data_IF_917346955445
#
_entry.id   IF_917346955445
#
_cell.length_a   1.000
_cell.length_b   1.000
_cell.length_c   1.000
_cell.angle_alpha   90.00
_cell.angle_beta   90.00
_cell.angle_gamma   90.00
#
_symmetry.space_group_name_H-M   'P 1'
#
loop_
_entity.id
_entity.type
_entity.pdbx_description
1 polymer ?
#
# COMPACT_ATOMS: atom_id res chain seq x y z
N UNK A 1 -1.25 20.68 9.01
CA UNK A 1 -0.60 20.08 10.24
C UNK A 1 -0.89 18.31 10.28
N UNK A 2 -0.10 17.53 9.75
CA UNK A 2 -0.14 15.97 9.36
C UNK A 2 0.64 15.49 10.13
N UNK A 3 1.76 15.59 10.72
CA UNK A 3 2.68 14.70 11.59
C UNK A 3 2.11 14.68 12.83
N UNK A 4 1.20 13.30 12.69
CA UNK A 4 1.42 13.01 14.59
C UNK A 4 2.88 12.30 14.89
N UNK A 5 3.48 12.55 14.97
CA UNK A 5 5.20 12.11 15.11
C UNK A 5 5.63 10.92 15.36
N UNK A 6 5.08 9.91 16.12
CA UNK A 6 4.85 9.31 16.58
C UNK A 6 3.53 8.21 16.22
N UNK A 7 3.76 7.25 15.99
CA UNK A 7 2.84 5.93 16.06
C UNK A 7 3.03 5.07 17.12
N UNK A 8 2.30 4.08 17.75
CA UNK A 8 2.09 3.40 18.76
C UNK A 8 3.43 2.45 18.78
N UNK A 9 4.01 1.93 17.88
CA UNK A 9 5.51 1.81 18.27
C UNK A 9 6.38 2.32 18.34
N UNK A 10 6.45 3.86 18.47
CA UNK A 10 7.30 4.90 18.34
C UNK A 10 8.31 5.24 17.71
N UNK A 11 7.29 4.83 15.90
CA UNK A 11 8.36 5.24 14.95
C UNK A 11 7.46 6.46 14.41
N UNK A 12 8.05 7.40 13.32
CA UNK A 12 6.99 8.39 12.58
C UNK A 12 6.30 7.55 11.72
N UNK A 13 4.81 7.93 11.63
CA UNK A 13 4.13 7.45 10.86
C UNK A 13 4.13 7.94 9.83
N UNK A 14 5.34 7.73 8.54
CA UNK A 14 5.45 8.23 7.34
C UNK A 14 6.16 6.78 6.00
N UNK A 15 5.52 7.14 5.07
CA UNK A 15 6.24 5.99 4.32
C UNK A 15 7.20 5.87 3.25
N UNK A 16 8.00 6.91 4.00
CA UNK A 16 9.34 7.58 3.05
C UNK A 16 10.30 6.37 4.40
N UNK A 17 11.22 6.02 3.30
CA UNK A 17 12.31 4.83 3.53
C UNK A 17 11.58 3.34 4.07
N UNK A 18 10.17 3.36 3.89
CA UNK A 18 8.91 1.84 4.03
C UNK A 18 9.75 0.68 2.57
N UNK A 19 10.16 -0.02 3.12
CA UNK A 19 10.12 -1.06 1.70
C UNK A 19 8.78 -1.51 1.19
N UNK A 20 8.88 -2.25 0.21
CA UNK A 20 8.27 -2.88 -0.21
C UNK A 20 8.33 -3.93 -0.17
N UNK A 21 8.42 -5.07 0.43
CA UNK A 21 8.33 -6.26 1.46
C UNK A 21 7.71 -7.16 0.93
N UNK A 22 7.11 -7.23 0.29
CA UNK A 22 6.49 -8.55 -0.65
C UNK A 22 5.93 -7.88 -2.07
N UNK A 23 6.76 -8.34 -3.26
CA UNK A 23 6.20 -8.10 -4.56
C UNK A 23 5.91 -9.55 -5.41
N UNK A 24 4.47 -9.62 -5.93
CA UNK A 24 4.09 -10.75 -6.72
C UNK A 24 4.10 -10.77 -7.80
N UNK A 25 4.73 -11.72 -8.74
CA UNK A 25 4.09 -11.53 -10.15
C UNK A 25 3.21 -11.61 -10.50
N UNK A 26 2.20 -10.82 -11.14
CA UNK A 26 1.04 -11.30 -11.83
C UNK A 26 0.06 -11.25 -10.67
N UNK A 27 0.38 -10.12 -9.84
CA UNK A 27 -0.64 -10.52 -8.55
C UNK A 27 -0.56 -8.73 -7.92
N UNK A 28 0.39 -8.49 -7.06
CA UNK A 28 0.25 -6.95 -6.37
C UNK A 28 1.59 -6.83 -5.70
N UNK A 29 2.00 -5.50 -5.47
CA UNK A 29 2.93 -5.26 -4.75
C UNK A 29 2.82 -4.45 -3.67
N UNK A 30 3.13 -4.87 -2.48
CA UNK A 30 2.95 -4.69 -0.78
C UNK A 30 3.76 -4.07 -0.10
N UNK A 31 3.86 -2.63 0.59
CA UNK A 31 4.46 -2.26 1.31
C UNK A 31 3.71 -1.58 2.53
N UNK A 32 4.59 -0.83 2.85
CA UNK A 32 3.32 0.24 4.15
C UNK A 32 3.76 -0.32 5.61
N UNK A 33 4.54 -1.37 5.74
CA UNK A 33 5.12 -1.62 6.85
C UNK A 33 5.97 -0.34 7.58
N UNK A 34 5.12 0.35 8.46
CA UNK A 34 6.63 1.61 9.34
C UNK A 34 6.92 0.96 10.30
N UNK A 35 6.52 -0.08 10.80
CA UNK A 35 7.00 -0.28 12.41
C UNK A 35 8.20 -1.96 11.88
N UNK A 36 8.08 -2.40 11.22
CA UNK A 36 9.50 -3.19 11.27
C UNK A 36 10.19 -3.39 9.53
N UNK A 37 9.06 -3.32 8.60
CA UNK A 37 9.50 -2.92 6.90
C UNK A 37 9.48 -4.72 6.45
N UNK A 38 9.32 -5.77 7.53
CA UNK A 38 8.98 -6.87 6.69
C UNK A 38 7.64 -7.66 6.95
N UNK A 39 6.68 -6.94 6.87
CA UNK A 39 5.30 -7.02 6.97
C UNK A 39 4.48 -7.72 8.03
N UNK A 40 5.64 -7.64 9.50
CA UNK A 40 4.63 -7.54 10.71
C UNK A 40 3.92 -6.28 11.19
N UNK A 41 4.84 -5.71 10.76
CA UNK A 41 4.28 -4.21 11.70
C UNK A 41 2.76 -3.69 11.27
N UNK A 42 1.64 -3.60 12.14
CA UNK A 42 0.65 -2.95 11.44
C UNK A 42 0.30 -1.69 12.19
N UNK A 43 1.00 -0.72 12.63
CA UNK A 43 0.63 0.76 12.93
C UNK A 43 -0.50 1.08 12.38
N UNK A 44 -1.37 2.34 12.72
CA UNK A 44 -2.24 3.76 12.25
C UNK A 44 -1.95 4.86 12.75
N UNK A 45 -2.26 6.12 12.08
CA UNK A 45 -3.07 6.79 12.89
C UNK A 45 -4.20 6.85 14.25
N UNK A 46 -4.19 6.14 14.21
CA UNK A 46 -5.87 5.67 15.56
C UNK A 46 -5.50 4.76 16.36
N UNK A 47 -3.76 4.19 16.62
CA UNK A 47 -2.83 3.66 17.28
C UNK A 47 -3.63 1.91 17.72
N UNK A 48 -3.13 1.16 16.61
CA UNK A 48 -2.87 -0.25 16.50
C UNK A 48 -3.84 -0.16 14.97
N UNK A 49 -4.71 -1.33 15.34
CA UNK A 49 -5.63 -2.13 14.03
C UNK A 49 -7.13 -0.82 13.83
N UNK A 50 -7.53 -1.11 12.92
CA UNK A 50 -8.57 -0.26 12.42
C UNK A 50 -9.79 -1.45 11.70
N UNK A 51 -11.20 -1.11 11.84
CA UNK A 51 -11.57 -2.28 11.47
C UNK A 51 -12.35 -1.66 9.74
N UNK A 52 -12.77 -2.76 8.87
CA UNK A 52 -13.56 -2.95 7.35
C UNK A 52 -14.25 -1.36 7.77
N UNK A 53 -14.03 -0.61 6.48
CA UNK A 53 -14.82 1.11 6.48
C UNK A 53 -16.25 0.25 5.29
N UNK A 54 -15.51 -0.32 4.38
CA UNK A 54 -16.31 -0.47 3.07
C UNK A 54 -16.30 -1.41 2.08
N UNK A 55 -16.64 -2.25 1.59
CA UNK A 55 -16.52 -2.96 0.01
C UNK A 55 -17.00 -2.35 -1.19
N UNK A 56 -16.90 -1.30 -0.99
CA UNK A 56 -17.95 -0.65 -2.44
C UNK A 56 -17.09 -0.39 -3.79
N UNK A 57 -15.72 -0.64 -3.83
CA UNK A 57 -14.29 -0.16 -4.43
C UNK A 57 -14.43 -1.88 -4.63
N UNK A 58 -14.37 -2.10 -6.24
CA UNK A 58 -14.15 -3.37 -6.42
C UNK A 58 -12.36 -3.44 -6.73
N UNK A 59 -11.48 -4.62 -6.88
CA UNK A 59 -10.41 -4.99 -7.44
C UNK A 59 -11.02 -5.21 -8.77
N UNK A 60 -11.14 -4.38 -9.86
CA UNK A 60 -12.01 -4.64 -10.96
C UNK A 60 -10.83 -4.34 -12.10
N UNK A 61 -9.72 -3.80 -11.90
CA UNK A 61 -8.83 -3.78 -12.86
C UNK A 61 -7.13 -3.51 -12.18
N UNK A 62 -6.03 -3.20 -12.98
CA UNK A 62 -4.99 -2.87 -12.35
C UNK A 62 -4.23 -1.57 -11.85
N UNK A 63 -4.12 -0.84 -10.28
CA UNK A 63 -3.45 -0.08 -10.10
C UNK A 63 -4.98 0.96 -8.85
N UNK A 64 -5.33 -0.90 -8.36
CA UNK A 64 -6.20 -0.65 -7.32
C UNK A 64 -5.22 -0.30 -6.16
N UNK A 65 -5.60 0.44 -4.72
CA UNK A 65 -4.37 1.02 -3.99
C UNK A 65 -6.14 -0.15 -2.91
N UNK A 66 -5.58 -1.30 -2.18
CA UNK A 66 -6.14 -1.75 -1.07
C UNK A 66 -5.43 -1.72 0.25
N UNK A 67 -6.20 -2.03 1.43
CA UNK A 67 -5.61 -2.26 2.88
C UNK A 67 -5.28 -3.56 2.66
N UNK A 68 -4.07 -3.98 3.33
CA UNK A 68 -3.42 -5.27 3.80
C UNK A 68 -4.05 -5.51 5.57
N UNK A 69 -4.88 -6.74 5.75
CA UNK A 69 -5.20 -7.22 6.73
C UNK A 69 -4.86 -8.61 7.05
N UNK A 70 -5.76 -8.24 8.68
CA UNK A 70 -4.86 -10.36 8.74
C UNK A 70 -5.87 -10.91 9.22
N UNK A 71 -7.05 -10.48 8.65
CA UNK A 71 -8.62 -10.66 9.04
C UNK A 71 -9.62 -9.69 9.38
N UNK A 72 -10.72 -10.04 9.42
CA UNK A 72 -11.78 -9.07 9.80
C UNK A 72 -11.10 -7.93 10.82
N UNK A 73 -11.55 -6.41 10.34
CA UNK A 73 -11.26 -5.15 11.23
C UNK A 73 -9.90 -5.14 11.50
N UNK A 74 -8.73 -5.42 10.92
CA UNK A 74 -7.42 -5.73 11.19
C UNK A 74 -6.38 -4.96 10.77
N UNK A 75 -7.09 -3.54 9.95
CA UNK A 75 -6.27 -2.70 8.95
C UNK A 75 -5.25 -1.66 10.00
N UNK A 76 -3.90 -1.64 8.86
CA UNK A 76 -3.00 -0.82 9.86
C UNK A 76 -2.84 -0.21 8.56
N UNK A 77 -1.31 -0.13 8.74
CA UNK A 77 -0.37 1.28 7.46
C UNK A 77 -0.24 -0.05 6.45
N UNK A 78 0.02 -0.92 6.46
CA UNK A 78 0.17 -1.79 5.24
C UNK A 78 -1.22 -1.49 3.64
N UNK A 79 -0.19 -1.32 2.91
CA UNK A 79 -1.47 -1.48 1.46
C UNK A 79 -0.61 -2.51 0.29
N UNK A 80 -1.12 -2.74 -0.83
CA UNK A 80 -1.02 -2.93 -1.92
C UNK A 80 -1.44 -2.07 -2.90
N UNK A 81 -0.46 -2.59 -4.09
CA UNK A 81 -1.74 -1.91 -5.33
C UNK A 81 -1.77 -3.20 -6.07
N UNK A 82 -2.68 -3.86 -6.85
CA UNK A 82 -2.68 -4.28 -7.55
C UNK A 82 -2.08 -4.47 -9.04
N UNK A 83 -1.27 -5.15 -10.06
CA UNK A 83 -0.85 -5.16 -11.39
C UNK A 83 -1.69 -5.94 -12.12
N UNK A 84 -2.93 -6.86 -11.69
CA UNK A 84 -3.84 -7.28 -12.36
C UNK A 84 -5.46 -6.88 -11.88
N UNK A 85 -6.22 -7.96 -12.18
CA UNK A 85 -7.69 -7.57 -12.07
C UNK A 85 -7.46 -8.57 -10.89
N UNK A 86 -7.90 -8.17 -9.52
CA UNK A 86 -7.90 -9.43 -8.47
C UNK A 86 -9.74 -9.51 -7.87
N UNK A 87 -10.61 -9.65 -8.27
CA UNK A 87 -11.50 -10.07 -8.02
C UNK A 87 -12.18 -11.07 -7.00
N UNK A 88 -11.19 -12.04 -6.85
CA UNK A 88 -11.84 -12.21 -5.73
C UNK A 88 -10.89 -11.66 -3.84
N UNK A 89 -10.20 -10.40 -4.17
CA UNK A 89 -10.05 -9.73 -2.67
C UNK A 89 -11.24 -9.23 -2.53
N UNK A 90 -11.71 -9.14 -2.89
CA UNK A 90 -13.58 -8.12 -3.24
C UNK A 90 -14.18 -8.98 -1.68
N UNK A 91 -14.56 -7.98 -0.79
CA UNK A 91 -15.00 -7.80 0.02
C UNK A 91 -14.35 -8.70 1.52
N UNK A 92 -12.89 -8.83 1.07
CA UNK A 92 -12.07 -9.45 1.95
C UNK A 92 -10.93 -8.39 2.26
N UNK A 93 -10.82 -7.37 1.47
CA UNK A 93 -9.87 -6.61 1.67
C UNK A 93 -10.56 -4.75 0.62
N UNK A 94 -10.36 -3.71 1.92
CA UNK A 94 -11.01 -2.63 1.50
C UNK A 94 -9.67 -1.99 0.52
N UNK A 95 -10.62 -1.75 -0.39
CA UNK A 95 -10.11 -0.77 -1.90
C UNK A 95 -10.59 0.73 -1.42
N UNK A 96 -9.05 1.57 -1.42
CA UNK A 96 -9.37 3.00 -0.96
C UNK A 96 -8.63 3.75 -2.13
N UNK A 97 -8.07 3.28 -3.14
CA UNK A 97 -7.51 4.40 -4.21
C UNK A 97 -7.24 3.27 -5.18
N UNK A 98 -6.59 4.51 -6.32
CA UNK A 98 -6.50 3.87 -7.61
C UNK A 98 -4.91 5.04 -7.82
N UNK A 99 -3.95 3.70 -8.77
CA UNK A 99 -2.97 4.99 -9.64
C UNK A 99 -3.70 5.78 -10.11
N UNK A 100 -3.31 6.43 -10.54
CA UNK A 100 -3.57 7.90 -11.19
C UNK A 100 -2.62 7.91 -12.70
N UNK A 101 -1.37 7.82 -11.96
CA UNK A 101 -0.14 7.82 -12.98
C UNK A 101 0.84 7.04 -12.33
N UNK A 102 1.57 6.73 -13.12
CA UNK A 102 2.81 6.06 -12.68
C UNK A 102 2.84 4.87 -12.80
N UNK A 103 1.88 3.80 -13.20
CA UNK A 103 1.47 2.39 -13.46
C UNK A 103 2.59 1.94 -14.09
N UNK A 104 3.21 2.58 -14.72
CA UNK A 104 4.09 2.15 -15.50
C UNK A 104 6.05 1.81 -14.45
N UNK A 105 5.84 2.78 -13.93
CA UNK A 105 6.41 2.37 -12.25
C UNK A 105 6.19 1.53 -11.71
N UNK A 106 4.45 0.93 -11.62
CA UNK A 106 4.45 -0.26 -10.87
C UNK A 106 4.80 -1.15 -11.36
N UNK A 107 4.63 -1.16 -12.71
CA UNK A 107 4.73 -2.81 -13.29
C UNK A 107 6.40 -2.68 -13.46
N UNK A 108 7.52 -1.64 -13.42
CA UNK A 108 8.64 -1.83 -13.38
C UNK A 108 8.86 -2.44 -12.25
N UNK A 109 8.52 -1.93 -11.29
CA UNK A 109 8.90 -2.48 -9.89
C UNK A 109 8.45 -3.93 -9.88
N UNK A 110 7.01 -4.15 -10.23
CA UNK A 110 7.12 -5.95 -10.32
C UNK A 110 7.79 -6.98 -11.20
N UNK A 111 8.18 -6.18 -12.15
CA UNK A 111 8.96 -6.50 -13.53
C UNK A 111 10.54 -6.96 -13.04
N UNK A 112 11.13 -5.52 -12.09
CA UNK A 112 12.30 -5.74 -11.59
C UNK A 112 12.78 -6.52 -10.23
N UNK A 113 11.59 -6.78 -9.77
CA UNK A 113 12.25 -7.04 -8.12
C UNK A 113 10.69 -8.59 -7.88
N UNK A 114 9.76 -8.26 -8.50
CA UNK A 114 9.11 -9.60 -8.06
C UNK A 114 9.77 -10.98 -8.51
N UNK A 115 8.69 -11.73 -7.70
CA UNK A 115 8.66 -13.62 -7.65
C UNK A 115 7.58 -14.06 -7.43
N UNK A 116 7.27 -15.36 -7.40
CA UNK A 116 6.06 -16.09 -7.16
C UNK A 116 5.77 -16.21 -5.81
N UNK A 117 6.76 -16.58 -5.37
CA UNK A 117 6.94 -16.44 -3.59
C UNK A 117 6.46 -14.84 -2.87
N UNK A 118 6.67 -14.05 -3.56
CA UNK A 118 6.43 -12.39 -2.52
C UNK A 118 7.73 -12.23 -2.38
N UNK A 119 8.69 -12.69 -2.01
CA UNK A 119 9.90 -12.38 -1.60
C UNK A 119 10.75 -11.64 -2.23
N UNK A 120 11.04 -10.46 -2.78
CA UNK A 120 11.66 -9.16 -3.54
C UNK A 120 12.68 -9.59 -3.86
N UNK A 121 13.52 -9.47 -5.37
CA UNK A 121 14.46 -9.87 -5.76
C UNK A 121 15.42 -9.08 -5.24
N UNK A 122 15.34 -7.86 -5.50
CA UNK A 122 15.75 -6.38 -5.26
C UNK A 122 15.24 -5.93 -4.65
N UNK A 123 15.78 -4.74 -3.21
CA UNK A 123 15.10 -3.92 -2.21
C UNK A 123 14.35 -3.00 -3.06
N UNK A 124 12.99 -2.42 -2.79
CA UNK A 124 12.59 -1.23 -3.48
C UNK A 124 11.77 -0.94 -2.22
N UNK A 125 12.29 0.70 -2.13
CA UNK A 125 11.95 1.26 -0.97
C UNK A 125 11.18 3.03 -1.84
N UNK A 126 10.25 3.08 -0.69
CA UNK A 126 9.59 4.65 -1.44
C UNK A 126 10.74 5.51 -1.04
N UNK A 127 11.48 6.10 -1.64
CA UNK A 127 12.34 6.81 -1.33
C UNK A 127 11.89 8.55 -1.10
N UNK A 128 10.50 9.05 -1.07
CA UNK A 128 10.05 9.90 -0.68
C UNK A 128 8.23 9.67 -1.00
N UNK A 129 7.78 10.43 -0.10
CA UNK A 129 6.42 10.55 -0.17
C UNK A 129 5.73 11.62 0.64
N UNK A 130 4.24 12.13 -0.71
CA UNK A 130 4.02 13.48 0.41
C UNK A 130 2.02 13.28 -0.45
N UNK A 131 1.68 14.46 0.08
CA UNK A 131 -0.08 14.61 -0.81
C UNK A 131 1.00 15.97 -1.95
N UNK A 132 0.12 15.68 -3.07
CA UNK A 132 -0.24 16.62 -3.83
C UNK A 132 -1.52 17.72 -3.66
N UNK A 133 -1.24 19.04 -3.49
CA UNK A 133 -1.99 19.62 -2.81
C UNK A 133 -3.24 19.71 -4.51
N UNK A 134 -4.55 19.75 -3.73
CA UNK A 134 -5.81 20.12 -4.36
C UNK A 134 -5.62 20.83 -5.57
N UNK A 135 -4.93 22.28 -5.65
CA UNK A 135 -4.49 22.96 -6.62
C UNK A 135 -4.08 22.81 -7.73
N UNK A 136 -3.24 21.48 -7.72
CA UNK A 136 -2.47 21.14 -8.93
C UNK A 136 -2.63 19.69 -9.60
N UNK A 137 -3.70 19.50 -8.96
CA UNK A 137 -4.56 18.19 -9.68
C UNK A 137 -4.69 18.10 -10.92
N UNK A 138 -4.96 19.05 -11.24
CA UNK A 138 -5.82 19.34 -13.25
C UNK A 138 -4.76 19.90 -13.79
N UNK A 139 -3.19 20.31 -13.35
CA UNK A 139 -2.06 20.73 -13.90
C UNK A 139 -1.43 19.53 -14.94
N UNK A 140 -1.50 18.68 -14.42
CA UNK A 140 -0.98 17.12 -14.58
C UNK A 140 -1.94 15.93 -15.45
N UNK A 141 -2.98 16.15 -15.34
CA UNK A 141 -4.08 15.27 -16.00
C UNK A 141 -4.84 15.22 -17.64
#
# INVERSE_FOLDING_TARGET
MWEKGKGASGKELHYKGTPFHRIVSGFVIQGGDTAHGDGRGSDSIYGGTFPDENFKIKHSHAGIVSMVNSGPDSNGSQFFITTVKASWLDGEHVAFGKVIQGMDTVYAIEGGAGTYNGKPRKKVVIADSGEIPMSKWDEES
#
